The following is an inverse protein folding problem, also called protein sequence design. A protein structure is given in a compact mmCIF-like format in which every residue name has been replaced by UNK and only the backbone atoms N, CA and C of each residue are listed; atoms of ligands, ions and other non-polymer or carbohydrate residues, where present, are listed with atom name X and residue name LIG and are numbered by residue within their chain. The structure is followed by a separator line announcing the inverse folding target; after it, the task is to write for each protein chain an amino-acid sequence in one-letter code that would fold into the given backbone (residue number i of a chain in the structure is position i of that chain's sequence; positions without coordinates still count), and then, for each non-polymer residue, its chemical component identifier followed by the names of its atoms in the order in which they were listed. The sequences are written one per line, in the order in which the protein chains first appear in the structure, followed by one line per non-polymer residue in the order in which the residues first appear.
data_IF_520478984724
#
_entry.id   IF_520478984724
#
_cell.length_a   1.000
_cell.length_b   1.000
_cell.length_c   1.000
_cell.angle_alpha   90.00
_cell.angle_beta   90.00
_cell.angle_gamma   90.00
#
_symmetry.space_group_name_H-M   'P 1'
#
loop_
_entity.id
_entity.type
_entity.pdbx_description
1 polymer ?
#
# COMPACT_ATOMS: atom_id res chain seq x y z
N UNK A 1 -24.42 -31.35 -48.13
CA UNK A 1 -23.42 -31.29 -47.20
C UNK A 1 -23.25 -29.39 -47.35
N UNK A 2 -23.05 -28.72 -47.80
CA UNK A 2 -22.73 -27.42 -47.76
C UNK A 2 -23.77 -26.38 -46.84
N UNK A 3 -24.91 -26.59 -47.23
CA UNK A 3 -26.07 -25.91 -45.74
C UNK A 3 -25.64 -25.78 -44.30
N UNK A 4 -25.21 -27.33 -44.09
CA UNK A 4 -25.45 -27.67 -42.21
C UNK A 4 -23.67 -26.74 -41.66
N UNK A 5 -22.95 -26.86 -42.82
CA UNK A 5 -21.49 -26.20 -42.92
C UNK A 5 -21.74 -24.93 -42.52
N UNK A 6 -22.32 -23.86 -43.23
CA UNK A 6 -23.29 -22.32 -42.77
C UNK A 6 -23.90 -22.13 -41.39
N UNK A 7 -24.58 -23.17 -41.56
CA UNK A 7 -25.07 -23.17 -39.96
C UNK A 7 -24.77 -23.34 -38.77
N UNK A 8 -23.47 -24.22 -38.95
CA UNK A 8 -22.58 -24.42 -37.80
C UNK A 8 -21.43 -23.20 -37.43
N UNK A 9 -21.21 -22.54 -38.94
CA UNK A 9 -20.11 -21.56 -38.64
C UNK A 9 -20.72 -20.17 -37.85
N UNK A 10 -22.16 -20.16 -38.34
CA UNK A 10 -22.70 -18.92 -37.83
C UNK A 10 -23.48 -19.35 -36.54
N UNK A 11 -23.52 -20.62 -36.30
CA UNK A 11 -23.57 -20.93 -34.31
C UNK A 11 -22.51 -20.71 -33.62
N UNK A 12 -21.44 -21.01 -34.22
CA UNK A 12 -20.02 -20.42 -33.60
C UNK A 12 -19.84 -19.32 -33.32
N UNK A 13 -19.43 -18.49 -34.70
CA UNK A 13 -19.66 -16.92 -34.56
C UNK A 13 -20.47 -16.18 -33.92
N UNK A 14 -21.59 -16.74 -33.55
CA UNK A 14 -23.21 -16.09 -32.60
C UNK A 14 -22.41 -16.37 -31.00
N UNK A 15 -22.35 -17.34 -30.84
CA UNK A 15 -20.94 -18.40 -29.75
C UNK A 15 -20.10 -16.91 -29.05
N UNK A 16 -19.21 -17.17 -29.86
CA UNK A 16 -18.00 -16.50 -29.63
C UNK A 16 -18.16 -14.46 -29.32
N UNK A 17 -19.49 -14.23 -30.31
CA UNK A 17 -19.92 -12.51 -29.86
C UNK A 17 -20.45 -12.86 -28.49
N UNK A 18 -21.54 -13.25 -28.23
CA UNK A 18 -22.22 -13.99 -26.83
C UNK A 18 -20.78 -13.97 -25.46
N UNK A 19 -19.72 -14.79 -25.82
CA UNK A 19 -19.02 -14.81 -24.76
C UNK A 19 -18.02 -13.36 -24.46
N UNK A 20 -17.62 -12.97 -25.85
CA UNK A 20 -16.62 -12.06 -25.90
C UNK A 20 -17.59 -11.10 -25.15
N UNK A 21 -18.48 -10.16 -25.70
CA UNK A 21 -19.75 -9.08 -25.18
C UNK A 21 -19.68 -9.60 -23.58
N UNK A 22 -20.13 -10.50 -22.97
CA UNK A 22 -20.19 -10.95 -21.44
C UNK A 22 -18.50 -10.85 -20.81
N UNK A 23 -17.54 -11.25 -21.62
CA UNK A 23 -15.86 -10.76 -20.77
C UNK A 23 -15.84 -9.18 -20.91
N UNK A 24 -16.30 -8.42 -21.75
CA UNK A 24 -16.07 -7.26 -21.60
C UNK A 24 -16.95 -6.47 -20.53
N UNK A 25 -18.08 -7.10 -20.85
CA UNK A 25 -19.03 -6.32 -19.63
C UNK A 25 -18.15 -6.63 -18.22
N UNK A 26 -17.80 -7.91 -18.10
CA UNK A 26 -16.93 -8.40 -16.64
C UNK A 26 -16.19 -7.64 -16.50
N UNK A 27 -15.40 -7.34 -17.51
CA UNK A 27 -14.16 -6.94 -17.49
C UNK A 27 -14.27 -5.30 -16.77
N UNK A 28 -15.04 -4.44 -17.15
CA UNK A 28 -15.74 -3.10 -17.22
C UNK A 28 -16.68 -3.20 -15.49
N UNK A 29 -16.77 -4.58 -14.77
CA UNK A 29 -17.09 -4.67 -13.52
C UNK A 29 -16.32 -4.67 -12.73
N UNK A 30 -15.07 -4.76 -12.96
CA UNK A 30 -14.09 -5.15 -12.12
C UNK A 30 -13.79 -3.27 -11.55
N UNK A 31 -13.37 -3.44 -10.30
CA UNK A 31 -12.99 -1.86 -9.59
C UNK A 31 -11.61 -1.63 -10.65
N UNK A 32 -11.53 -0.72 -10.42
CA UNK A 32 -10.39 0.09 -11.34
C UNK A 32 -9.29 0.08 -10.14
N UNK A 33 -8.31 -0.70 -10.22
CA UNK A 33 -7.21 -0.61 -9.92
C UNK A 33 -6.97 0.90 -9.57
N UNK A 34 -7.42 1.00 -7.92
CA UNK A 34 -6.87 2.47 -7.44
C UNK A 34 -6.72 2.58 -6.17
N UNK A 35 -5.10 2.09 -5.24
CA UNK A 35 -4.60 1.42 -4.60
C UNK A 35 -4.58 3.35 -4.07
N UNK A 36 -4.86 4.23 -4.77
CA UNK A 36 -4.64 5.66 -4.38
C UNK A 36 -5.65 6.10 -2.89
N UNK A 37 -6.47 5.00 -3.12
CA UNK A 37 -8.20 5.14 -2.16
C UNK A 37 -7.49 4.95 -0.51
N UNK A 38 -6.95 3.95 -0.41
CA UNK A 38 -6.29 3.51 1.01
C UNK A 38 -5.90 4.80 1.92
N UNK A 39 -4.97 5.65 0.96
CA UNK A 39 -4.62 6.99 1.86
C UNK A 39 -5.99 7.64 2.16
N UNK A 40 -6.86 7.60 2.22
CA UNK A 40 -8.10 8.47 2.70
C UNK A 40 -8.96 7.85 2.90
N UNK A 41 -8.43 6.59 3.38
CA UNK A 41 -9.36 5.78 4.55
C UNK A 41 -9.06 4.61 5.18
N UNK A 42 -8.98 5.38 6.43
CA UNK A 42 -7.90 4.55 7.57
C UNK A 42 -8.02 2.82 7.75
N UNK A 43 -9.39 2.90 7.60
CA UNK A 43 -9.76 0.92 7.50
C UNK A 43 -9.62 0.14 6.88
N UNK A 44 -9.46 1.04 5.61
CA UNK A 44 -8.49 -0.06 4.16
C UNK A 44 -7.24 0.26 4.64
N UNK A 45 -6.71 1.30 4.98
CA UNK A 45 -5.34 1.60 5.39
C UNK A 45 -4.96 0.15 6.43
N UNK A 46 -5.65 -0.15 7.42
CA UNK A 46 -5.13 -0.71 8.57
C UNK A 46 -5.63 -2.55 7.36
N UNK A 47 -6.61 -2.70 6.70
CA UNK A 47 -7.09 -3.96 5.97
C UNK A 47 -6.08 -4.43 4.70
N UNK A 48 -5.82 -3.49 4.29
CA UNK A 48 -5.39 -3.72 2.48
C UNK A 48 -3.55 -3.39 2.89
N UNK A 49 -2.95 -3.51 3.25
CA UNK A 49 -1.51 -3.29 3.90
C UNK A 49 -0.07 -3.45 2.41
N UNK A 50 -0.72 -4.47 2.07
CA UNK A 50 -0.06 -4.85 0.72
C UNK A 50 -0.46 -4.34 -0.45
N UNK A 51 -1.70 -4.09 -0.74
CA UNK A 51 -2.19 -3.48 -1.80
C UNK A 51 -1.54 -2.24 -2.28
N UNK A 52 -0.92 -1.97 -3.27
CA UNK A 52 0.18 -1.05 -3.73
C UNK A 52 0.65 -1.08 -5.33
N UNK A 53 0.59 0.24 -5.77
CA UNK A 53 1.55 0.39 -7.14
C UNK A 53 2.47 1.26 -6.50
N UNK A 54 3.92 0.94 -7.45
CA UNK A 54 4.96 1.76 -7.27
C UNK A 54 5.71 1.90 -8.60
N UNK A 55 6.13 2.85 -8.98
CA UNK A 55 6.87 3.27 -9.99
C UNK A 55 8.36 3.74 -9.50
N UNK A 56 9.58 3.23 -10.05
CA UNK A 56 10.95 3.01 -9.56
C UNK A 56 10.57 3.07 -8.15
N UNK A 57 10.60 2.16 -7.73
CA UNK A 57 10.38 2.10 -5.93
C UNK A 57 11.64 1.57 -5.28
N UNK A 58 12.85 2.26 -4.29
CA UNK A 58 13.69 1.64 -3.88
C UNK A 58 13.46 1.90 -2.35
N UNK A 59 14.15 0.87 -1.62
CA UNK A 59 14.33 0.81 -0.39
C UNK A 59 15.56 0.28 0.10
N UNK A 60 16.13 1.08 0.61
CA UNK A 60 17.78 0.34 1.13
C UNK A 60 18.14 1.02 2.33
N UNK A 61 17.54 -0.23 3.63
CA UNK A 61 18.28 -0.41 4.71
C UNK A 61 19.65 0.57 5.06
N UNK A 62 19.75 0.94 6.31
CA UNK A 62 20.56 1.69 7.16
C UNK A 62 21.52 1.01 7.77
N UNK A 63 22.51 0.74 8.13
CA UNK A 63 23.06 -0.15 8.95
C UNK A 63 22.46 -0.28 10.69
N UNK A 64 21.76 -2.05 10.93
CA UNK A 64 21.56 -1.77 12.32
C UNK A 64 20.22 -1.27 13.07
N UNK A 65 19.32 -0.47 11.75
CA UNK A 65 18.13 -0.12 12.18
C UNK A 65 16.77 -0.93 11.38
N UNK A 66 16.13 -0.67 12.13
CA UNK A 66 14.45 -0.89 11.14
C UNK A 66 14.25 0.03 10.83
N UNK A 67 13.68 -0.10 9.15
CA UNK A 67 13.91 1.28 7.98
C UNK A 67 15.18 1.85 6.87
N UNK A 68 14.85 2.50 6.83
CA UNK A 68 16.28 3.27 5.63
C UNK A 68 15.83 4.28 5.04
N UNK A 69 17.25 4.49 3.72
CA UNK A 69 16.69 5.82 2.66
C UNK A 69 15.98 4.77 1.95
N UNK A 70 14.43 5.54 1.10
CA UNK A 70 13.67 5.18 -0.10
C UNK A 70 13.50 6.32 -0.61
N UNK A 71 13.19 5.55 -2.19
CA UNK A 71 12.34 6.63 -3.20
C UNK A 71 11.66 6.01 -3.83
N UNK A 72 10.61 6.50 -4.35
CA UNK A 72 9.44 6.66 -5.02
C UNK A 72 9.38 7.54 -6.39
N UNK A 73 8.73 7.87 -7.25
CA UNK A 73 8.43 8.23 -8.61
C UNK A 73 6.98 8.54 -8.51
N UNK A 74 6.34 7.76 -7.98
CA UNK A 74 4.85 7.20 -8.37
C UNK A 74 4.21 5.82 -7.58
N UNK A 75 4.20 6.60 -6.14
CA UNK A 75 3.79 5.31 -5.04
C UNK A 75 1.90 5.82 -4.84
N UNK A 76 0.94 4.47 -4.79
CA UNK A 76 -0.60 4.63 -4.64
C UNK A 76 -0.33 2.89 -4.07
N UNK A 77 -1.47 3.54 -2.80
CA UNK A 77 -1.45 2.09 -1.51
C UNK A 77 -1.27 2.31 -0.86
N UNK A 78 -0.83 0.85 0.32
CA UNK A 78 0.03 0.49 1.32
C UNK A 78 1.14 -0.34 1.15
N UNK A 79 2.04 0.04 1.74
CA UNK A 79 3.09 -1.56 2.14
C UNK A 79 3.76 -0.94 3.01
N UNK A 80 3.87 -1.99 4.08
CA UNK A 80 4.79 -2.50 5.08
C UNK A 80 6.14 -2.45 5.08
N UNK A 81 6.56 -1.39 5.66
CA UNK A 81 8.19 -1.17 5.54
C UNK A 81 9.25 -1.80 7.02
N UNK A 82 8.33 -1.81 7.49
CA UNK A 82 9.44 -2.25 8.95
C UNK A 82 7.90 -3.27 10.38
N UNK A 83 8.08 -4.10 10.12
CA UNK A 83 7.58 -5.16 11.39
C UNK A 83 7.91 -5.05 12.69
N UNK A 84 7.86 -5.31 13.90
CA UNK A 84 8.14 -5.01 14.87
C UNK A 84 7.80 -5.88 16.22
N UNK A 85 7.96 -6.48 16.80
CA UNK A 85 7.41 -7.16 17.92
C UNK A 85 7.58 -6.73 19.06
N UNK A 86 6.35 -5.85 20.16
CA UNK A 86 6.63 -5.24 21.05
C UNK A 86 6.33 -6.17 22.59
N UNK A 87 7.22 -5.92 23.48
CA UNK A 87 7.16 -6.74 24.57
C UNK A 87 6.57 -5.69 25.48
N UNK A 88 5.98 -5.93 27.07
CA UNK A 88 5.68 -5.47 27.90
C UNK A 88 6.08 -3.79 28.13
N UNK A 89 5.22 -2.59 28.02
CA UNK A 89 5.89 -1.55 28.21
C UNK A 89 7.59 -0.97 27.34
N UNK A 90 6.85 -1.44 26.05
CA UNK A 90 8.38 -0.79 25.31
C UNK A 90 7.56 0.42 24.60
N UNK A 91 9.05 0.92 24.20
CA UNK A 91 8.76 2.27 23.77
C UNK A 91 9.26 2.34 22.28
N UNK A 92 8.77 2.73 21.31
CA UNK A 92 9.11 3.16 20.15
C UNK A 92 9.53 4.78 19.64
N UNK A 93 11.09 4.32 19.13
CA UNK A 93 11.54 5.78 18.64
C UNK A 93 11.50 6.08 17.19
N UNK A 94 11.04 7.04 16.38
CA UNK A 94 11.03 7.09 15.12
C UNK A 94 11.65 8.47 14.96
N UNK A 95 12.18 8.17 13.64
CA UNK A 95 12.71 9.76 13.36
C UNK A 95 12.66 9.30 11.62
N UNK A 96 12.42 10.63 11.31
CA UNK A 96 12.61 11.22 9.77
C UNK A 96 12.92 12.05 8.77
N UNK A 97 13.54 12.12 7.83
CA UNK A 97 13.40 13.04 7.18
C UNK A 97 12.59 12.91 5.56
N UNK A 98 11.73 13.51 5.23
CA UNK A 98 10.77 13.20 4.06
C UNK A 98 10.62 14.29 3.22
N UNK A 99 10.96 14.42 2.38
CA UNK A 99 10.09 15.35 0.91
C UNK A 99 9.20 14.64 -0.24
N UNK A 100 8.26 15.00 0.01
CA UNK A 100 7.22 14.78 -1.13
C UNK A 100 7.12 15.82 -1.82
N UNK A 101 7.15 15.26 -3.06
CA UNK A 101 7.32 16.10 -4.58
C UNK A 101 6.38 16.33 -5.32
N UNK A 102 5.77 15.45 -5.22
CA UNK A 102 4.01 15.45 -5.81
C UNK A 102 3.99 14.14 -4.95
N UNK A 103 1.82 14.26 -4.71
CA UNK A 103 0.85 13.20 -4.80
C UNK A 103 0.96 13.89 -2.77
N UNK A 104 0.38 12.84 -2.33
CA UNK A 104 0.01 12.72 -1.07
C UNK A 104 1.01 11.56 -0.42
N UNK A 105 1.12 11.25 0.94
CA UNK A 105 2.11 10.47 1.12
C UNK A 105 2.18 10.57 2.90
N UNK A 106 1.74 9.58 3.45
CA UNK A 106 1.73 9.71 4.90
C UNK A 106 2.63 8.10 5.68
N UNK A 107 3.42 8.35 6.52
CA UNK A 107 3.94 7.00 7.57
C UNK A 107 2.77 6.85 8.80
N UNK A 108 2.75 5.52 8.82
CA UNK A 108 1.78 5.14 9.95
C UNK A 108 2.31 3.89 10.42
N UNK A 109 1.85 3.94 12.30
CA UNK A 109 2.25 2.53 12.52
C UNK A 109 0.41 1.79 12.93
N UNK A 110 0.71 0.56 12.70
CA UNK A 110 -0.36 0.34 12.85
C UNK A 110 -0.79 -1.15 13.84
N UNK A 111 -0.88 -0.86 14.65
CA UNK A 111 -1.84 -1.96 16.15
C UNK A 111 -2.14 -3.13 15.34
N UNK A 112 -1.28 -4.09 14.54
CA UNK A 112 -2.25 -5.28 13.85
C UNK A 112 -2.92 -6.15 15.09
N UNK A 113 -3.20 -6.36 16.43
CA UNK A 113 -3.74 -7.29 17.00
C UNK A 113 -5.24 -6.53 17.38
N UNK A 114 -5.50 -4.97 17.56
CA UNK A 114 -6.33 -4.08 17.68
C UNK A 114 -6.96 -3.61 16.18
N UNK A 115 -6.40 -4.26 15.13
CA UNK A 115 -6.56 -3.79 13.37
C UNK A 115 -7.15 -1.99 13.58
N UNK A 116 -5.93 -1.25 14.25
CA UNK A 116 -6.24 0.01 14.33
C UNK A 116 -4.38 0.85 13.91
N UNK A 117 -4.99 2.22 13.27
CA UNK A 117 -3.92 2.73 12.95
C UNK A 117 -3.44 3.22 14.44
N UNK A 118 -2.06 2.98 15.15
CA UNK A 118 -1.62 3.69 16.73
C UNK A 118 -1.34 4.74 16.73
N UNK A 119 -0.41 5.42 15.97
CA UNK A 119 0.03 6.68 15.59
C UNK A 119 0.42 6.90 13.99
N UNK A 120 0.13 7.89 13.55
CA UNK A 120 0.51 8.95 12.04
C UNK A 120 1.59 9.35 12.31
N UNK A 121 3.27 8.57 12.16
CA UNK A 121 4.30 9.31 12.54
C UNK A 121 4.68 10.72 11.02
N UNK A 122 4.43 10.42 10.48
CA UNK A 122 4.60 11.97 9.14
C UNK A 122 3.46 11.85 8.44
N UNK A 123 2.98 12.92 8.18
CA UNK A 123 2.37 13.17 7.11
C UNK A 123 2.73 14.64 5.93
N UNK A 124 3.37 14.21 4.78
CA UNK A 124 3.74 15.20 3.63
C UNK A 124 5.05 14.95 4.21
N UNK A 125 5.89 16.72 3.54
CA UNK A 125 7.21 16.76 3.66
C UNK A 125 7.09 16.94 4.78
N UNK A 126 8.29 16.34 6.03
CA UNK A 126 8.46 17.01 7.12
C UNK A 126 10.06 16.88 7.47
N UNK A 127 10.49 16.53 8.62
CA UNK A 127 12.20 16.62 9.26
C UNK A 127 11.21 16.73 10.94
N UNK A 128 11.50 15.29 11.00
CA UNK A 128 10.87 15.26 12.50
C UNK A 128 11.36 13.62 13.50
N UNK A 129 11.28 13.64 14.68
CA UNK A 129 11.36 12.61 16.09
C UNK A 129 10.18 12.91 16.69
N UNK A 130 9.70 11.56 17.24
CA UNK A 130 9.19 11.15 18.13
C UNK A 130 9.19 9.98 18.86
N UNK A 131 8.86 9.96 19.91
CA UNK A 131 8.90 8.53 21.18
C UNK A 131 7.42 8.13 21.35
N UNK A 132 6.80 7.42 21.12
CA UNK A 132 5.83 6.74 21.81
C UNK A 132 6.20 5.72 22.60
N UNK A 133 5.83 5.99 23.96
CA UNK A 133 5.77 5.21 25.22
C UNK A 133 4.45 4.37 25.67
N UNK A 134 4.26 3.22 26.41
CA UNK A 134 2.76 2.54 27.12
C UNK A 134 2.38 1.81 25.66
N UNK A 135 2.82 1.79 24.72
CA UNK A 135 2.36 0.35 23.65
C UNK A 135 1.95 -0.45 24.50
N UNK A 136 0.84 -1.32 24.23
CA UNK A 136 0.68 -2.96 24.58
C UNK A 136 1.68 -3.52 23.43
N UNK A 137 1.72 -4.82 24.49
CA UNK A 137 2.46 -5.63 23.77
C UNK A 137 1.87 -6.45 21.92
N UNK A 138 2.37 -6.51 21.38
CA UNK A 138 2.12 -7.27 20.15
C UNK A 138 2.64 -6.81 18.70
N UNK A 139 2.49 -7.32 17.69
CA UNK A 139 2.83 -7.21 16.36
C UNK A 139 2.26 -5.32 15.50
N UNK A 140 3.55 -4.90 15.85
CA UNK A 140 3.29 -3.51 14.93
C UNK A 140 3.70 -3.40 13.63
N UNK A 141 3.20 -2.91 12.76
CA UNK A 141 3.51 -2.34 11.46
C UNK A 141 4.06 -1.08 10.86
N UNK A 142 4.87 -1.17 10.81
CA UNK A 142 5.25 0.66 9.93
C UNK A 142 4.91 0.42 7.99
N UNK A 143 4.07 1.41 8.01
CA UNK A 143 3.42 1.17 6.37
C UNK A 143 3.53 2.48 5.73
N UNK A 144 3.77 2.29 4.77
CA UNK A 144 4.01 3.56 3.42
C UNK A 144 2.70 3.74 3.41
N UNK A 145 1.72 4.64 3.24
CA UNK A 145 0.07 5.23 2.45
C UNK A 145 0.49 6.14 1.67
N UNK A 146 0.19 6.09 0.34
CA UNK A 146 0.06 6.94 -0.58
C UNK A 146 -0.37 7.07 -1.93
N UNK A 147 -0.81 8.35 -2.34
CA UNK A 147 -1.65 8.43 -3.28
C UNK A 147 -1.10 9.45 -4.65
N UNK A 148 -0.42 8.30 -5.50
CA UNK A 148 0.58 9.28 -6.75
C UNK A 148 1.50 9.92 -5.86
N UNK A 149 1.84 9.59 -5.50
CA UNK A 149 3.11 10.08 -4.65
C UNK A 149 4.46 9.87 -5.18
N UNK A 150 5.07 10.86 -5.72
CA UNK A 150 6.55 10.96 -5.65
C UNK A 150 7.50 11.27 -4.41
N UNK A 151 8.19 10.41 -3.50
CA UNK A 151 8.46 11.17 -2.78
C UNK A 151 10.05 10.62 -1.81
N UNK A 152 11.38 11.18 -2.09
CA UNK A 152 12.54 10.60 -1.38
C UNK A 152 12.28 11.00 0.21
N UNK A 153 13.40 9.82 0.92
CA UNK A 153 13.38 10.60 2.60
C UNK A 153 14.35 9.25 3.02
N UNK A 154 14.27 9.63 4.27
CA UNK A 154 14.71 8.80 5.20
C UNK A 154 14.15 8.46 6.53
N UNK A 155 13.63 6.92 6.90
CA UNK A 155 13.02 6.78 7.85
C UNK A 155 13.71 5.92 8.94
N UNK A 156 13.65 5.99 10.20
CA UNK A 156 14.30 4.94 11.03
C UNK A 156 13.36 4.80 12.03
N UNK A 157 12.98 3.38 12.82
CA UNK A 157 11.88 3.33 13.87
C UNK A 157 13.20 2.02 14.76
N UNK A 158 13.17 2.45 15.93
CA UNK A 158 13.73 2.04 16.91
C UNK A 158 12.47 1.03 17.97
N UNK A 159 12.55 0.10 18.29
CA UNK A 159 11.78 -0.22 19.65
C UNK A 159 12.31 -1.14 20.55
N UNK A 160 12.47 -0.11 21.66
CA UNK A 160 13.20 -1.02 23.05
C UNK A 160 12.20 -1.58 23.88
#
# INVERSE_FOLDING_TARGET
MRRNKKKRTLVITVFCITVSAALCIWLSRQPSFNPGRIYHNDDLLVREQENFHAVNYALEPVDGDSGGRFFTDGFSGSRTVAIMELEERNSVSCTWNIDVKKGLFKIVLIDTQNARIAETICEGSGEGNMVLEGLPAGEYRVNFAADNAAVEGIFHIISD
#
